data_IF_680004324564
#
_entry.id   IF_680004324564
#
_cell.length_a   1.000
_cell.length_b   1.000
_cell.length_c   1.000
_cell.angle_alpha   90.00
_cell.angle_beta   90.00
_cell.angle_gamma   90.00
#
_symmetry.space_group_name_H-M   'P 1'
#
loop_
_entity.id
_entity.type
_entity.pdbx_description
1 polymer ?
#
# COMPACT_ATOMS: atom_id res chain seq x y z
N UNK A 1 -14.09 -12.41 -0.25
CA UNK A 1 -13.30 -11.17 -0.44
C UNK A 1 -13.63 -10.63 -1.50
N UNK A 2 -13.53 -9.55 -1.77
CA UNK A 2 -13.96 -8.55 -2.93
C UNK A 2 -13.02 -7.94 -3.35
N UNK A 3 -12.14 -8.07 -5.03
CA UNK A 3 -11.56 -6.63 -5.31
C UNK A 3 -12.22 -5.56 -5.72
N UNK A 4 -12.20 -4.34 -5.12
CA UNK A 4 -12.60 -3.57 -5.45
C UNK A 4 -11.76 -2.42 -5.97
N UNK A 5 -10.84 -1.79 -6.41
CA UNK A 5 -9.81 -1.39 -7.69
C UNK A 5 -8.35 -2.25 -7.70
N UNK A 6 -8.18 -2.60 -9.16
CA UNK A 6 -6.32 -2.69 -9.05
C UNK A 6 -6.18 -1.56 -9.92
N UNK A 7 -5.08 -1.19 -10.01
CA UNK A 7 -4.25 -0.20 -10.49
C UNK A 7 -2.98 -0.61 -11.13
N UNK A 8 -2.52 -1.15 -12.20
CA UNK A 8 -1.43 -1.28 -12.54
C UNK A 8 -0.88 0.13 -12.24
N UNK A 9 0.05 0.09 -12.07
CA UNK A 9 1.17 1.53 -12.36
C UNK A 9 2.67 1.04 -13.07
N UNK A 10 3.78 1.76 -13.29
CA UNK A 10 4.96 2.02 -13.73
C UNK A 10 5.67 0.88 -12.67
N UNK A 11 5.61 1.56 -11.20
CA UNK A 11 6.43 1.61 -10.63
C UNK A 11 5.66 0.37 -9.07
N UNK A 12 4.25 1.00 -8.98
CA UNK A 12 3.70 0.79 -7.95
C UNK A 12 2.54 -0.09 -8.63
N UNK A 13 1.89 -1.02 -7.95
CA UNK A 13 0.83 -2.13 -8.32
C UNK A 13 -0.55 -1.45 -7.08
N UNK A 14 -1.33 -1.33 -7.16
CA UNK A 14 -2.70 -0.89 -6.20
C UNK A 14 -3.42 -1.75 -6.40
N UNK A 15 -3.53 -2.46 -4.90
CA UNK A 15 -4.83 -3.60 -5.26
C UNK A 15 -5.79 -3.03 -3.56
N UNK A 16 -7.16 -3.06 -3.70
CA UNK A 16 -8.21 -2.35 -3.22
C UNK A 16 -8.94 -3.75 -2.74
N UNK A 17 -9.12 -4.44 -1.44
CA UNK A 17 -9.98 -5.62 -1.03
C UNK A 17 -10.89 -4.73 -0.64
N UNK A 18 -12.30 -5.35 -0.60
CA UNK A 18 -13.05 -5.42 0.60
C UNK A 18 -13.24 -6.76 1.64
N UNK A 19 -12.76 -6.47 2.40
CA UNK A 19 -13.60 -8.13 3.25
C UNK A 19 -13.57 -7.96 4.77
N UNK A 20 -14.65 -8.59 5.44
CA UNK A 20 -14.83 -8.40 6.71
C UNK A 20 -15.30 -7.00 6.96
N UNK A 21 -15.77 -6.33 6.32
CA UNK A 21 -16.35 -5.08 6.43
C UNK A 21 -14.97 -4.20 6.69
N UNK A 22 -14.10 -4.15 6.08
CA UNK A 22 -12.95 -3.81 5.93
C UNK A 22 -12.49 -3.35 4.28
N UNK A 23 -11.60 -2.40 4.15
CA UNK A 23 -11.10 -2.08 2.79
C UNK A 23 -9.42 -2.29 3.27
N UNK A 24 -8.88 -3.82 2.83
CA UNK A 24 -7.69 -3.77 2.74
C UNK A 24 -7.07 -2.92 1.08
N UNK A 25 -5.73 -2.10 1.92
CA UNK A 25 -5.23 -1.23 0.51
C UNK A 25 -3.84 -1.89 0.28
N UNK A 26 -3.33 -1.94 -0.61
CA UNK A 26 -2.44 -2.80 -1.06
C UNK A 26 -1.32 -2.39 -1.77
N UNK A 27 -0.60 -1.92 -1.26
CA UNK A 27 0.45 -1.02 -2.51
C UNK A 27 1.86 -2.05 -2.58
N UNK A 28 2.13 -2.17 -3.99
CA UNK A 28 2.83 -3.72 -4.23
C UNK A 28 4.19 -2.80 -5.12
N UNK A 29 5.42 -2.95 -4.70
CA UNK A 29 6.78 -2.09 -5.44
C UNK A 29 7.70 -3.12 -5.32
N UNK A 30 8.55 -3.54 -6.61
CA UNK A 30 9.53 -4.91 -6.49
C UNK A 30 9.17 -5.90 -5.45
N UNK A 31 9.64 -5.92 -4.35
CA UNK A 31 9.63 -7.15 -3.52
C UNK A 31 8.95 -6.71 -1.92
N UNK A 32 8.62 -5.66 -2.02
CA UNK A 32 7.93 -5.05 -1.35
C UNK A 32 6.52 -4.70 -1.29
N UNK A 33 6.18 -4.73 0.36
CA UNK A 33 4.41 -4.30 -0.37
C UNK A 33 4.03 -3.53 1.24
N UNK A 34 2.86 -2.71 0.82
CA UNK A 34 2.50 -1.92 2.36
C UNK A 34 1.11 -2.23 2.20
N UNK A 35 0.26 -3.00 3.59
CA UNK A 35 -1.04 -3.10 3.26
C UNK A 35 -1.69 -2.48 4.52
N UNK A 36 -2.69 -1.10 4.08
CA UNK A 36 -3.09 -0.78 5.09
C UNK A 36 -4.44 -1.39 5.36
N UNK A 37 -5.01 -1.22 6.94
CA UNK A 37 -6.61 -1.56 7.07
C UNK A 37 -7.37 -0.88 7.21
N UNK A 38 -8.41 -0.67 6.56
CA UNK A 38 -9.31 0.76 6.76
C UNK A 38 -10.91 0.33 7.02
N UNK A 39 -11.27 0.54 8.68
CA UNK A 39 -12.70 0.15 9.19
C UNK A 39 -13.83 1.07 7.55
N UNK A 40 -14.89 0.47 7.52
CA UNK A 40 -15.96 0.96 6.68
C UNK A 40 -16.98 1.70 7.53
N UNK A 41 -16.36 2.09 9.02
CA UNK A 41 -16.90 3.23 9.55
C UNK A 41 -16.47 4.48 9.40
N UNK A 42 -14.93 3.81 8.88
CA UNK A 42 -14.31 5.11 8.92
C UNK A 42 -14.64 6.04 7.03
N UNK A 43 -14.65 4.74 6.19
CA UNK A 43 -14.56 5.41 5.23
C UNK A 43 -15.79 4.45 4.69
N UNK A 44 -16.86 4.63 4.06
CA UNK A 44 -18.44 4.19 3.89
C UNK A 44 -18.16 4.02 2.06
N UNK A 45 -17.65 4.55 1.33
CA UNK A 45 -17.42 4.33 -0.19
C UNK A 45 -16.38 3.81 -0.63
N UNK A 46 -16.61 2.96 -1.52
CA UNK A 46 -15.13 2.60 -2.78
C UNK A 46 -15.17 4.18 -3.57
N UNK A 47 -15.78 5.17 -3.74
CA UNK A 47 -15.37 6.27 -4.66
C UNK A 47 -14.24 6.99 -3.40
N UNK A 48 -15.15 6.98 -1.60
CA UNK A 48 -13.67 8.05 -0.90
C UNK A 48 -12.16 7.01 -0.79
N UNK A 49 -12.19 5.51 -1.05
CA UNK A 49 -11.55 4.69 -1.22
C UNK A 49 -10.58 5.46 -2.30
N UNK A 50 -10.85 5.40 -3.49
CA UNK A 50 -10.34 5.99 -4.64
C UNK A 50 -9.72 7.24 -4.12
N UNK A 51 -9.98 8.30 -3.71
CA UNK A 51 -9.83 9.49 -3.28
C UNK A 51 -8.81 9.67 -2.20
N UNK A 52 -8.92 8.70 -1.40
CA UNK A 52 -7.34 8.23 -0.46
C UNK A 52 -6.26 7.83 -1.15
N UNK A 53 -6.50 6.64 -2.05
CA UNK A 53 -5.20 6.51 -2.76
C UNK A 53 -4.74 7.05 -3.99
N UNK A 54 -5.42 8.11 -4.04
CA UNK A 54 -5.73 9.17 -5.27
C UNK A 54 -4.70 10.70 -4.01
N UNK A 55 -4.47 10.72 -2.94
CA UNK A 55 -4.01 11.71 -2.65
C UNK A 55 -2.20 11.45 -2.41
N UNK A 56 -1.63 12.99 -3.37
CA UNK A 56 -0.61 13.01 -3.37
C UNK A 56 0.38 13.09 -2.23
N UNK A 57 -0.28 13.71 -1.19
CA UNK A 57 0.77 13.18 -0.20
C UNK A 57 1.06 12.30 0.35
N UNK A 58 -0.52 11.37 0.60
CA UNK A 58 -0.26 10.12 0.93
C UNK A 58 0.66 9.08 -0.13
N UNK A 59 0.27 9.31 -1.00
CA UNK A 59 1.84 8.99 -2.05
C UNK A 59 2.62 9.07 -1.96
N UNK A 60 2.92 10.39 -1.62
CA UNK A 60 4.85 10.80 -1.37
C UNK A 60 5.51 9.67 -0.34
N UNK A 61 3.72 9.67 0.87
CA UNK A 61 5.23 8.96 2.21
C UNK A 61 4.82 7.68 2.06
N UNK A 62 3.96 6.98 1.18
CA UNK A 62 4.24 5.65 1.21
C UNK A 62 5.34 5.14 0.26
N UNK A 63 6.03 5.91 -1.06
CA UNK A 63 7.08 5.90 -1.66
C UNK A 63 8.09 6.02 -0.94
N UNK A 64 8.00 7.11 -0.18
CA UNK A 64 9.21 7.38 1.00
C UNK A 64 9.17 5.92 1.78
N UNK A 65 8.49 5.45 2.44
CA UNK A 65 8.45 3.83 3.54
C UNK A 65 9.06 3.11 2.63
N UNK A 66 8.91 2.75 1.24
CA UNK A 66 9.35 1.61 -0.06
C UNK A 66 10.68 2.06 0.49
N UNK A 67 11.07 3.72 -0.14
CA UNK A 67 12.87 3.40 0.15
C UNK A 67 13.33 3.30 1.36
N UNK A 68 12.52 3.33 2.18
CA UNK A 68 13.39 2.97 3.71
C UNK A 68 13.27 1.64 3.99
N UNK A 69 12.11 0.67 3.27
CA UNK A 69 12.03 -0.99 3.30
C UNK A 69 13.61 -1.28 3.20
N UNK A 70 13.59 -0.35 1.79
CA UNK A 70 14.75 -1.18 1.00
C UNK A 70 16.42 -1.12 1.68
N UNK A 71 16.40 0.70 2.04
CA UNK A 71 17.56 1.06 2.82
C UNK A 71 17.66 -0.10 4.09
N UNK A 72 16.58 -0.06 4.64
CA UNK A 72 17.06 -0.63 6.02
C UNK A 72 17.09 -2.52 6.02
N UNK A 73 16.53 -2.74 4.99
CA UNK A 73 16.38 -4.02 4.81
C UNK A 73 18.45 -4.72 4.08
N UNK A 74 18.22 -4.03 3.63
CA UNK A 74 20.10 -4.12 2.80
C UNK A 74 20.76 -3.62 3.64
N UNK A 75 20.64 -2.83 4.78
CA UNK A 75 21.64 -2.78 5.72
C UNK A 75 21.73 -3.46 6.63
N UNK A 76 20.72 -4.01 6.99
CA UNK A 76 20.42 -5.59 8.00
C UNK A 76 21.16 -6.52 6.76
N UNK A 77 21.18 -7.04 6.00
CA UNK A 77 21.76 -8.33 5.39
C UNK A 77 23.28 -7.92 5.52
N UNK A 78 24.03 -6.70 4.89
CA UNK A 78 24.92 -6.03 5.60
C UNK A 78 25.45 -6.59 6.48
N UNK A 79 25.03 -6.13 7.88
CA UNK A 79 25.36 -5.79 9.23
C UNK A 79 24.68 -7.78 9.82
N UNK A 80 24.32 -8.40 8.71
CA UNK A 80 24.35 -9.85 9.31
C UNK A 80 25.43 -10.63 8.48
N UNK A 81 26.12 -10.21 7.91
CA UNK A 81 26.77 -11.00 6.60
C UNK A 81 26.14 -11.71 5.78
N UNK A 82 24.69 -11.87 5.40
CA UNK A 82 24.76 -12.73 4.92
C UNK A 82 24.32 -12.33 3.21
#
# INVERSE_FOLDING_TARGET
>A
MRIVFEIPGDHVKTTVFNWNQKYLIKFEMDMYEQTYKVSEFDITSDEDIRKLIEDETFKAEYMERFRQMHVGLHAAIERSEI
#
